data_IF_844437626088
#
_entry.id   IF_844437626088
#
_cell.length_a   1.000
_cell.length_b   1.000
_cell.length_c   1.000
_cell.angle_alpha   90.00
_cell.angle_beta   90.00
_cell.angle_gamma   90.00
#
_symmetry.space_group_name_H-M   'P 1'
#
loop_
_entity.id
_entity.type
_entity.pdbx_description
1 polymer ?
#
# COMPACT_ATOMS: atom_id res chain seq x y z
N UNK A 1 27.70 -3.83 -17.08
CA UNK A 1 25.74 -4.64 -16.98
C UNK A 1 25.83 -4.02 -15.44
N UNK A 2 24.91 -3.38 -14.96
CA UNK A 2 24.40 -3.76 -13.57
C UNK A 2 23.64 -3.54 -13.37
N UNK A 3 22.77 -4.93 -12.95
CA UNK A 3 21.53 -5.32 -13.56
C UNK A 3 20.80 -4.61 -12.20
N UNK A 4 19.96 -3.79 -12.82
CA UNK A 4 19.15 -3.15 -11.68
C UNK A 4 17.97 -3.98 -11.50
N UNK A 5 18.12 -5.25 -10.13
CA UNK A 5 17.22 -5.72 -9.25
C UNK A 5 16.11 -4.88 -8.67
N UNK A 6 15.14 -4.10 -10.00
CA UNK A 6 14.00 -4.04 -9.59
C UNK A 6 13.53 -5.30 -8.71
N UNK A 7 13.07 -5.49 -7.77
CA UNK A 7 12.01 -6.08 -7.37
C UNK A 7 10.91 -5.36 -7.57
N UNK A 8 10.05 -6.20 -8.86
CA UNK A 8 8.91 -6.14 -9.80
C UNK A 8 7.90 -6.77 -8.11
N UNK A 9 8.22 -5.68 -7.61
CA UNK A 9 6.95 -6.07 -6.63
C UNK A 9 5.63 -5.69 -7.37
N UNK A 10 4.59 -6.48 -7.46
CA UNK A 10 3.68 -6.55 -8.40
C UNK A 10 2.85 -5.37 -8.29
N UNK A 11 2.63 -4.09 -8.42
CA UNK A 11 2.19 -3.31 -7.77
C UNK A 11 0.71 -3.04 -8.80
N UNK A 12 -0.59 -3.46 -8.26
CA UNK A 12 -1.91 -3.02 -9.18
C UNK A 12 -1.94 -2.09 -8.82
N UNK A 13 -2.23 -1.72 -9.97
CA UNK A 13 -3.04 -0.33 -10.61
C UNK A 13 -4.10 -0.31 -9.72
N UNK A 14 -4.65 0.62 -8.76
CA UNK A 14 -5.82 0.57 -7.64
C UNK A 14 -5.32 1.44 -6.68
N UNK A 15 -6.50 1.53 -5.38
CA UNK A 15 -6.38 2.35 -4.51
C UNK A 15 -5.43 1.46 -3.51
N UNK A 16 -5.00 2.11 -2.25
CA UNK A 16 -4.27 1.88 -0.87
C UNK A 16 -5.01 1.11 -0.41
N UNK A 17 -6.52 1.25 0.01
CA UNK A 17 -7.81 0.33 0.23
C UNK A 17 -7.60 -0.81 -0.63
N UNK A 18 -7.92 -0.90 -1.85
CA UNK A 18 -7.52 -2.12 -3.01
C UNK A 18 -6.69 -3.20 -2.41
N UNK A 19 -5.65 -2.80 -2.55
CA UNK A 19 -3.97 -3.27 -2.12
C UNK A 19 -4.17 -4.06 -0.99
N UNK A 20 -4.76 -3.30 -0.12
CA UNK A 20 -4.57 -3.62 1.46
C UNK A 20 -5.69 -4.63 1.73
N UNK A 21 -6.42 -4.73 1.15
CA UNK A 21 -8.08 -5.69 1.03
C UNK A 21 -7.70 -7.11 0.40
N UNK A 22 -6.03 -6.95 -1.10
CA UNK A 22 -6.49 -7.53 -1.59
C UNK A 22 -5.52 -9.07 -1.15
N UNK A 23 -4.90 -8.90 0.11
CA UNK A 23 -4.71 -9.93 0.80
C UNK A 23 -5.23 -10.40 1.87
N UNK A 24 -6.83 -9.54 2.52
CA UNK A 24 -7.87 -10.34 2.69
C UNK A 24 -9.07 -9.18 2.54
N UNK A 25 -9.96 -9.60 1.89
CA UNK A 25 -11.42 -9.31 1.18
C UNK A 25 -12.37 -8.78 2.22
N UNK A 26 -12.15 -9.47 3.01
CA UNK A 26 -13.35 -9.44 4.56
C UNK A 26 -12.62 -8.01 5.39
N UNK A 27 -11.77 -7.86 5.15
CA UNK A 27 -10.82 -6.34 6.06
C UNK A 27 -11.90 -5.30 6.04
N UNK A 28 -12.42 -5.14 7.25
CA UNK A 28 -13.08 -3.85 7.96
C UNK A 28 -12.01 -2.05 7.58
N UNK A 29 -12.55 -1.56 7.03
CA UNK A 29 -11.87 0.08 7.39
C UNK A 29 -10.83 0.32 8.20
N UNK A 30 -11.22 -0.33 9.36
CA UNK A 30 -10.43 -0.02 10.64
C UNK A 30 -9.58 -1.22 10.61
N UNK A 31 -9.74 -2.41 10.08
CA UNK A 31 -8.36 -3.23 9.94
C UNK A 31 -7.63 -2.64 8.86
N UNK A 32 -8.09 -2.31 7.53
CA UNK A 32 -7.39 -1.87 6.57
C UNK A 32 -6.16 -0.29 7.26
N UNK A 33 -7.11 0.41 8.07
CA UNK A 33 -6.19 1.67 8.91
C UNK A 33 -5.00 0.73 9.83
N UNK A 34 -5.29 -0.38 10.48
CA UNK A 34 -4.43 -0.68 11.38
C UNK A 34 -2.97 -1.73 10.67
N UNK A 35 -3.70 -2.43 9.37
CA UNK A 35 -2.46 -2.53 8.56
C UNK A 35 -1.67 -2.01 7.79
N UNK A 36 -2.37 -0.85 7.53
CA UNK A 36 -1.37 0.66 7.15
C UNK A 36 -0.43 1.40 8.03
N UNK A 37 -0.73 0.98 9.56
CA UNK A 37 0.03 1.44 10.42
C UNK A 37 0.90 0.67 11.03
N UNK A 38 1.05 -0.74 10.55
CA UNK A 38 1.52 -1.73 10.97
C UNK A 38 2.95 -1.53 9.59
N UNK A 39 2.35 -1.16 8.72
CA UNK A 39 3.36 -1.13 7.56
C UNK A 39 3.84 -0.22 7.36
N UNK A 40 3.40 1.38 8.42
CA UNK A 40 4.30 2.14 8.32
C UNK A 40 4.05 3.28 7.25
N UNK A 41 3.17 3.27 6.32
CA UNK A 41 2.28 4.16 5.31
C UNK A 41 1.55 4.84 5.73
N UNK A 42 0.28 4.26 6.94
CA UNK A 42 -0.68 5.30 7.25
C UNK A 42 -0.40 7.19 7.36
N UNK A 43 0.47 7.42 8.33
CA UNK A 43 0.82 9.05 8.39
C UNK A 43 0.52 9.42 6.67
N UNK A 44 1.85 9.02 6.03
CA UNK A 44 1.87 9.45 4.61
C UNK A 44 0.09 9.38 4.02
N UNK A 45 -0.41 8.38 3.53
CA UNK A 45 -1.69 7.89 3.46
C UNK A 45 -2.79 8.90 3.93
N UNK A 46 -2.63 9.46 5.15
CA UNK A 46 -3.56 10.67 5.96
C UNK A 46 -2.95 11.89 4.96
N UNK A 47 -1.49 12.43 4.84
CA UNK A 47 -1.41 13.00 4.14
C UNK A 47 -2.03 13.92 2.55
N UNK A 48 -2.90 12.74 2.10
CA UNK A 48 -3.44 12.58 0.51
C UNK A 48 -4.84 13.32 0.55
N UNK A 49 -5.32 13.78 -0.44
CA UNK A 49 -6.67 14.02 0.13
C UNK A 49 -8.03 13.43 0.16
N UNK A 50 -8.04 12.12 -0.75
CA UNK A 50 -8.25 10.54 -0.43
C UNK A 50 -7.83 9.89 0.21
N UNK A 51 -6.84 10.23 0.85
CA UNK A 51 -6.07 9.10 2.05
C UNK A 51 -6.24 7.43 1.27
N UNK A 52 -6.99 6.77 1.69
CA UNK A 52 -7.10 5.16 1.50
C UNK A 52 -7.47 5.09 0.08
N UNK A 53 -8.29 5.46 -0.18
CA UNK A 53 -8.68 5.86 -1.80
C UNK A 53 -7.97 6.36 -2.86
N UNK A 54 -6.78 6.99 -2.22
CA UNK A 54 -6.13 7.61 -3.41
C UNK A 54 -5.24 6.47 -4.02
N UNK A 55 -4.63 7.06 -5.02
CA UNK A 55 -4.23 5.88 -5.71
C UNK A 55 -2.40 5.36 -5.46
N UNK A 56 -2.18 4.34 -5.25
CA UNK A 56 -1.13 3.54 -4.75
C UNK A 56 0.07 3.69 -5.65
N UNK A 57 -0.18 4.18 -6.28
CA UNK A 57 0.91 5.10 -8.29
C UNK A 57 1.72 6.07 -7.64
N UNK A 58 1.04 6.87 -6.67
CA UNK A 58 1.25 8.08 -6.27
C UNK A 58 2.50 7.67 -5.45
N UNK A 59 3.28 7.10 -4.81
CA UNK A 59 3.95 6.45 -3.87
C UNK A 59 5.34 6.13 -4.95
N UNK A 60 6.45 6.25 -4.09
CA UNK A 60 7.70 6.16 -4.70
C UNK A 60 8.26 4.84 -3.96
N UNK A 61 9.00 3.33 -4.89
CA UNK A 61 9.61 2.36 -4.62
C UNK A 61 9.61 2.19 -3.25
N UNK A 62 10.24 2.61 -2.33
CA UNK A 62 10.25 2.12 -0.67
C UNK A 62 8.76 2.45 -0.02
N UNK A 63 8.19 3.13 -0.49
CA UNK A 63 6.96 3.68 0.01
C UNK A 63 6.22 2.97 -0.72
N UNK A 64 5.67 2.34 -1.58
CA UNK A 64 5.28 1.40 -2.67
C UNK A 64 5.20 -0.40 -2.31
N UNK A 65 6.48 -0.04 -1.22
CA UNK A 65 7.02 -1.38 -0.84
C UNK A 65 6.01 -1.72 0.33
N UNK A 66 5.84 -1.25 1.09
CA UNK A 66 5.00 -0.71 2.32
C UNK A 66 3.84 -0.37 2.00
N UNK A 67 3.19 -0.20 1.15
CA UNK A 67 1.53 -0.78 0.70
C UNK A 67 1.44 -1.89 0.51
N UNK A 68 2.67 -2.72 -0.32
CA UNK A 68 2.63 -4.35 -0.54
C UNK A 68 2.42 -5.11 1.04
N UNK A 69 3.61 -4.26 1.74
CA UNK A 69 3.32 -4.90 3.27
C UNK A 69 1.92 -5.33 3.81
N UNK A 70 1.70 -3.56 3.98
CA UNK A 70 0.10 -3.55 4.16
C UNK A 70 -1.02 -4.41 4.50
N UNK A 71 -0.74 -4.65 2.95
CA UNK A 71 -1.46 -5.69 2.58
C UNK A 71 -1.55 -7.65 2.70
N UNK A 72 -0.44 -7.65 3.61
CA UNK A 72 0.21 -8.59 4.21
C UNK A 72 -0.18 -9.02 5.95
N UNK A 73 -0.80 -8.10 6.20
CA UNK A 73 -1.43 -7.90 7.96
C UNK A 73 -3.03 -8.08 7.66
#
# INVERSE_FOLDING_TARGET
>A
MSAWYCSETIFFSGTIEENTRYGNPDATDEDVCKAARQAYIHDQVMELPDKLGSNALLFFGGQQQRIAIAGMF
#
